data_IF_835277589306
#
_entry.id   IF_835277589306
#
_cell.length_a   1.000
_cell.length_b   1.000
_cell.length_c   1.000
_cell.angle_alpha   90.00
_cell.angle_beta   90.00
_cell.angle_gamma   90.00
#
_symmetry.space_group_name_H-M   'P 1'
#
loop_
_entity.id
_entity.type
_entity.pdbx_description
1 polymer ?
#
# COMPACT_ATOMS: atom_id res chain seq x y z
N UNK A 1 4.59 9.83 28.68
CA UNK A 1 5.77 9.68 27.79
C UNK A 1 6.81 10.87 27.49
N UNK A 2 7.82 10.74 27.50
CA UNK A 2 9.00 12.24 27.53
C UNK A 2 8.58 12.34 26.31
N UNK A 3 8.61 13.82 25.64
CA UNK A 3 8.66 13.75 24.42
C UNK A 3 9.66 13.37 23.77
N UNK A 4 9.18 12.85 22.65
CA UNK A 4 9.93 12.22 21.34
C UNK A 4 10.92 13.45 20.66
N UNK A 5 12.25 13.43 20.20
CA UNK A 5 12.96 13.84 19.50
C UNK A 5 12.28 13.76 18.32
N UNK A 6 12.38 14.97 16.94
CA UNK A 6 12.05 14.36 15.72
C UNK A 6 12.74 13.41 15.24
N UNK A 7 13.94 13.16 15.31
CA UNK A 7 14.28 12.08 14.70
C UNK A 7 14.02 10.46 14.90
N UNK A 8 13.93 10.67 16.47
CA UNK A 8 13.08 9.31 17.16
C UNK A 8 11.78 8.92 16.31
N UNK A 9 10.85 10.14 16.62
CA UNK A 9 9.58 10.19 15.89
C UNK A 9 9.33 9.66 14.51
N UNK A 10 10.35 9.99 13.63
CA UNK A 10 10.65 9.84 12.23
C UNK A 10 10.77 8.29 12.34
N UNK A 11 11.89 7.77 12.89
CA UNK A 11 12.64 6.25 12.91
C UNK A 11 10.95 5.43 13.68
N UNK A 12 10.57 5.72 14.24
CA UNK A 12 9.10 4.92 15.02
C UNK A 12 8.06 4.90 14.01
N UNK A 13 7.87 5.81 12.66
CA UNK A 13 7.10 6.03 12.07
C UNK A 13 7.08 5.46 10.88
N UNK A 14 8.18 5.55 10.28
CA UNK A 14 9.24 4.66 9.31
C UNK A 14 9.37 2.94 9.87
N UNK A 15 9.22 2.67 10.85
CA UNK A 15 9.42 1.01 11.31
C UNK A 15 7.49 0.42 11.31
N UNK A 16 6.66 1.38 11.83
CA UNK A 16 5.67 1.16 11.89
C UNK A 16 4.87 1.11 10.79
N UNK A 17 5.11 1.61 9.65
CA UNK A 17 5.07 1.43 8.04
C UNK A 17 5.59 0.45 7.73
N UNK A 18 6.79 -0.12 7.56
CA UNK A 18 7.79 -0.92 7.87
C UNK A 18 7.04 -2.35 8.23
N UNK A 19 6.50 -2.18 9.18
CA UNK A 19 5.98 -3.55 9.73
C UNK A 19 4.51 -4.06 8.92
N UNK A 20 3.64 -2.32 8.79
CA UNK A 20 2.66 -3.00 7.95
C UNK A 20 2.87 -3.52 6.59
N UNK A 21 3.80 -3.31 6.14
CA UNK A 21 4.10 -4.00 4.74
C UNK A 21 4.57 -4.64 5.05
N UNK A 22 5.27 -5.15 6.26
CA UNK A 22 5.54 -6.92 6.21
C UNK A 22 4.11 -7.28 6.16
N UNK A 23 3.14 -7.07 7.45
CA UNK A 23 2.16 -7.90 7.77
C UNK A 23 0.95 -7.80 6.26
N UNK A 24 0.78 -6.78 5.36
CA UNK A 24 0.16 -7.10 4.14
C UNK A 24 0.59 -8.17 3.18
N UNK A 25 2.30 -8.19 3.21
CA UNK A 25 2.67 -9.57 2.27
C UNK A 25 2.52 -10.60 2.59
N UNK A 26 2.75 -10.73 4.15
CA UNK A 26 2.37 -11.96 4.82
C UNK A 26 0.63 -12.38 4.73
N UNK A 27 -0.15 -11.39 4.81
CA UNK A 27 -1.23 -11.31 4.61
C UNK A 27 -1.44 -11.22 2.99
N UNK A 28 -1.26 -12.49 2.00
CA UNK A 28 -1.65 -12.21 0.24
C UNK A 28 -2.93 -12.46 0.49
N UNK A 29 -3.81 -13.00 1.34
CA UNK A 29 -5.27 -13.43 1.15
C UNK A 29 -6.00 -12.42 1.02
N UNK A 30 -5.41 -11.28 2.04
CA UNK A 30 -6.49 -10.15 2.08
C UNK A 30 -6.46 -9.27 0.70
N UNK A 31 -6.72 -9.17 -0.35
CA UNK A 31 -7.41 -8.64 -1.33
C UNK A 31 -7.20 -7.16 -1.52
N UNK A 32 -6.57 -6.69 -2.67
CA UNK A 32 -6.94 -4.75 -2.51
C UNK A 32 -7.86 -4.40 -2.45
N UNK A 33 -8.71 -5.08 -3.32
CA UNK A 33 -10.28 -4.67 -3.69
C UNK A 33 -11.44 -4.67 -2.15
N UNK A 34 -10.83 -5.54 -1.11
CA UNK A 34 -11.42 -5.69 -0.12
C UNK A 34 -11.53 -4.72 0.86
N UNK A 35 -9.98 -4.39 0.57
CA UNK A 35 -9.06 -2.99 1.39
C UNK A 35 -10.12 -1.93 1.02
N UNK A 36 -10.22 -1.78 -0.16
CA UNK A 36 -10.63 -0.60 -0.76
C UNK A 36 -11.98 -0.61 -0.33
N UNK A 37 -12.85 -1.95 -0.81
CA UNK A 37 -14.19 -1.36 -0.09
C UNK A 37 -14.54 -1.24 1.43
N UNK A 38 -13.71 -1.76 2.44
CA UNK A 38 -13.56 -1.96 3.86
C UNK A 38 -12.89 -0.22 4.54
N UNK A 39 -11.57 -0.03 3.63
CA UNK A 39 -10.90 1.16 4.58
C UNK A 39 -10.54 2.10 3.32
N UNK A 40 -10.91 2.04 1.85
CA UNK A 40 -10.47 3.60 1.18
C UNK A 40 -9.22 3.28 0.61
N UNK A 41 -8.41 2.18 1.17
CA UNK A 41 -7.12 2.05 0.69
C UNK A 41 -6.34 0.70 0.80
N UNK A 42 -5.30 0.74 -0.10
CA UNK A 42 -4.93 -0.48 -0.18
C UNK A 42 -3.46 -0.59 -0.79
N UNK A 43 -2.68 -1.55 -1.01
CA UNK A 43 -1.12 -1.81 -1.26
C UNK A 43 -0.73 -1.15 -2.29
N UNK A 44 -1.86 -0.04 -3.29
CA UNK A 44 -1.59 0.50 -4.36
C UNK A 44 -1.39 2.08 -4.14
N UNK A 45 -2.64 2.07 -2.74
CA UNK A 45 -2.57 3.04 -2.40
C UNK A 45 -1.08 3.91 -1.63
N UNK A 46 -1.18 2.87 -1.00
CA UNK A 46 0.74 2.80 -0.46
C UNK A 46 1.63 3.12 -1.09
N UNK A 47 1.95 2.35 -2.31
CA UNK A 47 2.53 2.71 -3.12
C UNK A 47 2.75 3.93 -4.16
N UNK A 48 1.65 4.28 -4.07
CA UNK A 48 1.15 5.60 -4.69
C UNK A 48 1.88 6.92 -3.79
N UNK A 49 1.19 6.71 -2.41
CA UNK A 49 1.98 8.09 -1.08
C UNK A 49 3.43 7.64 -0.90
N UNK A 50 4.39 6.39 -1.02
CA UNK A 50 5.23 6.40 -1.13
C UNK A 50 6.31 7.08 -2.41
N UNK A 51 5.68 7.16 -3.43
CA UNK A 51 5.88 7.71 -4.76
C UNK A 51 5.83 9.23 -4.56
N UNK A 52 4.87 9.50 -4.45
CA UNK A 52 4.49 10.90 -4.02
C UNK A 52 5.33 11.91 -2.74
N UNK A 53 5.69 11.39 -1.93
CA UNK A 53 6.47 11.44 -0.96
C UNK A 53 7.89 11.29 -1.43
N UNK A 54 8.12 10.67 -1.85
CA UNK A 54 9.83 10.38 -3.10
C UNK A 54 9.84 11.59 -3.95
N UNK A 55 9.15 12.29 -4.59
CA UNK A 55 8.43 13.18 -5.62
C UNK A 55 8.63 14.17 -5.08
N UNK A 56 7.85 14.25 -3.52
CA UNK A 56 8.13 15.82 -3.11
C UNK A 56 9.78 16.28 -1.99
N UNK A 57 10.29 14.68 -1.81
CA UNK A 57 12.08 14.98 -1.71
C UNK A 57 12.62 14.81 -3.05
N UNK A 58 12.20 14.95 -4.12
CA UNK A 58 13.20 15.72 -5.37
C UNK A 58 13.61 14.02 -5.50
N UNK A 59 13.12 13.16 -5.39
CA UNK A 59 14.25 11.40 -5.84
C UNK A 59 12.90 10.85 -6.96
N UNK A 60 12.99 10.41 -7.98
CA UNK A 60 12.15 10.22 -9.04
C UNK A 60 12.31 8.47 -8.76
N UNK A 61 11.04 8.56 -8.26
CA UNK A 61 10.50 6.77 -8.42
C UNK A 61 9.55 6.37 -9.14
N UNK A 62 9.72 5.10 -9.96
CA UNK A 62 8.73 5.03 -10.89
C UNK A 62 7.30 4.15 -10.20
N UNK A 63 6.34 4.67 -11.14
CA UNK A 63 5.41 3.36 -10.35
C UNK A 63 5.67 1.91 -9.84
N UNK A 64 6.62 1.26 -10.79
CA UNK A 64 6.76 0.11 -10.52
C UNK A 64 7.94 -0.34 -9.51
N UNK A 65 9.16 0.71 -9.79
CA UNK A 65 9.72 0.80 -8.24
C UNK A 65 8.81 0.77 -7.12
N UNK A 66 7.96 2.03 -7.13
CA UNK A 66 7.10 2.05 -5.25
C UNK A 66 6.22 1.06 -5.57
N UNK A 67 5.74 0.45 -6.29
CA UNK A 67 4.84 -1.07 -6.29
C UNK A 67 5.99 -2.15 -5.74
N UNK A 68 7.00 -2.20 -6.53
CA UNK A 68 8.23 -3.32 -5.71
C UNK A 68 8.71 -3.12 -4.54
N UNK A 69 8.70 -1.39 -3.70
CA UNK A 69 8.99 -1.39 -2.34
C UNK A 69 7.87 -2.22 -1.52
N UNK A 70 6.39 -1.61 -2.04
CA UNK A 70 5.61 -2.04 -1.28
C UNK A 70 4.95 -3.64 -1.23
N UNK A 71 5.15 -4.31 -2.09
CA UNK A 71 4.73 -5.93 -2.87
C UNK A 71 6.25 -6.89 -2.82
N UNK A 72 7.08 -6.20 -1.80
CA UNK A 72 8.64 -7.00 -2.12
C UNK A 72 9.12 -8.06 -3.11
N UNK A 73 8.02 -7.65 -4.43
CA UNK A 73 8.88 -8.58 -5.74
C UNK A 73 7.60 -7.19 -6.86
N UNK A 74 7.84 -7.48 -8.12
CA UNK A 74 7.27 -7.15 -8.86
C UNK A 74 6.34 -7.38 -9.15
N UNK A 75 5.26 -6.05 -9.52
CA UNK A 75 3.85 -6.00 -9.69
C UNK A 75 2.86 -7.42 -10.02
N UNK A 76 3.53 -6.99 -11.30
CA UNK A 76 3.14 -8.61 -12.29
C UNK A 76 3.32 -10.17 -11.20
N UNK A 77 4.60 -9.93 -10.97
CA UNK A 77 4.41 -11.55 -10.33
C UNK A 77 4.18 -11.66 -9.05
N UNK A 78 3.70 -10.64 -8.33
CA UNK A 78 2.83 -10.92 -7.19
C UNK A 78 1.31 -10.93 -7.62
N UNK A 79 0.65 -10.31 -8.84
CA UNK A 79 -0.47 -10.80 -9.23
C UNK A 79 -0.90 -12.08 -9.86
N UNK A 80 0.02 -12.62 -10.70
CA UNK A 80 0.18 -14.07 -10.93
C UNK A 80 -0.11 -14.89 -9.51
N UNK A 81 0.48 -14.70 -8.54
CA UNK A 81 1.34 -15.20 -7.21
C UNK A 81 -0.72 -15.69 -6.85
N UNK A 82 -0.69 -14.33 -6.16
CA UNK A 82 -1.59 -14.19 -5.29
C UNK A 82 -3.23 -13.32 -5.63
N UNK A 83 -2.56 -12.91 -6.94
CA UNK A 83 -4.25 -11.83 -6.93
C UNK A 83 -5.13 -12.84 -7.68
N UNK A 84 -6.30 -13.25 -6.89
CA UNK A 84 -7.84 -13.32 -7.36
C UNK A 84 -8.94 -12.82 -8.18
N UNK A 85 -9.24 -13.60 -8.73
CA UNK A 85 -10.80 -12.25 -9.48
C UNK A 85 -11.54 -12.21 -8.35
N UNK A 86 -11.58 -10.47 -9.09
CA UNK A 86 -12.62 -9.94 -7.87
C UNK A 86 -14.25 -10.75 -8.36
N UNK A 87 -14.74 -11.09 -7.30
CA UNK A 87 -16.46 -10.95 -7.86
C UNK A 87 -17.24 -10.16 -7.83
N UNK A 88 -18.67 -10.68 -8.40
CA UNK A 88 -19.28 -9.12 -9.25
C UNK A 88 -19.83 -8.25 -8.11
N UNK A 89 -20.31 -9.15 -6.60
CA UNK A 89 -20.24 -8.23 -5.23
C UNK A 89 -19.32 -7.08 -5.12
N UNK A 90 -17.70 -7.61 -5.18
CA UNK A 90 -16.54 -6.79 -4.26
C UNK A 90 -16.65 -6.48 -5.64
N UNK A 91 -17.04 -6.02 -7.03
CA UNK A 91 -16.61 -5.16 -7.91
C UNK A 91 -17.51 -3.91 -7.53
N UNK A 92 -18.87 -3.96 -7.33
CA UNK A 92 -20.26 -3.43 -7.28
C UNK A 92 -19.98 -2.80 -5.82
N UNK A 93 -19.68 -2.94 -5.53
CA UNK A 93 -18.95 -2.41 -3.98
C UNK A 93 -17.82 -1.23 -4.29
N UNK A 94 -16.94 -2.30 -4.77
CA UNK A 94 -15.48 -0.70 -4.81
C UNK A 94 -16.23 0.48 -5.96
N UNK A 95 -16.98 -0.11 -6.98
CA UNK A 95 -17.63 1.35 -7.66
C UNK A 95 -18.18 2.27 -6.83
N UNK A 96 -18.56 2.14 -5.51
CA UNK A 96 -19.22 2.92 -4.67
C UNK A 96 -18.02 3.31 -3.29
N UNK A 97 -17.37 2.49 -3.73
CA UNK A 97 -15.88 3.08 -2.66
C UNK A 97 -14.81 3.38 -3.08
N UNK A 98 -14.45 3.40 -4.25
CA UNK A 98 -13.03 3.79 -5.15
C UNK A 98 -13.24 5.72 -4.68
N UNK A 99 -11.99 5.61 -4.77
CA UNK A 99 -11.67 7.41 -4.59
C UNK A 99 -12.08 8.36 -5.80
N UNK A 100 -12.95 9.02 -5.37
CA UNK A 100 -13.90 10.03 -5.96
C UNK A 100 -12.72 11.30 -6.52
N UNK A 101 -12.23 11.60 -7.70
CA UNK A 101 -11.19 12.31 -8.09
C UNK A 101 -11.78 13.90 -7.64
#
# INVERSE_FOLDING_TARGET
MSALTKEQQTELEAAAFRHLVAHLRERSDVQNIDLMNLAGFCRNCLSNWYREAAEEAGLPVSKDESREMVYGMPYEDWKKLHQNEASAVQKSAFEQNKPKE
#
